data_IF_773236862000
#
_entry.id   IF_773236862000
#
_cell.length_a   1.000
_cell.length_b   1.000
_cell.length_c   1.000
_cell.angle_alpha   90.00
_cell.angle_beta   90.00
_cell.angle_gamma   90.00
#
_symmetry.space_group_name_H-M   'P 1'
#
loop_
_entity.id
_entity.type
_entity.pdbx_description
1 polymer ?
#
# COMPACT_ATOMS: atom_id res chain seq x y z
N UNK A 1 -12.40 -12.75 6.60
CA UNK A 1 -11.50 -11.24 6.89
C UNK A 1 -13.09 -10.14 7.06
N UNK A 2 -12.25 -9.53 7.65
CA UNK A 2 -12.74 -8.19 8.31
C UNK A 2 -12.66 -7.21 6.88
N UNK A 3 -13.72 -6.94 6.31
CA UNK A 3 -13.65 -5.95 5.17
C UNK A 3 -13.74 -4.72 5.39
N UNK A 4 -14.71 -4.43 6.45
CA UNK A 4 -14.86 -3.36 6.72
C UNK A 4 -13.90 -2.72 7.36
N UNK A 5 -12.95 -3.16 8.13
CA UNK A 5 -12.10 -2.90 8.83
C UNK A 5 -10.87 -2.42 8.08
N UNK A 6 -10.69 -3.56 6.62
CA UNK A 6 -9.94 -3.78 5.51
C UNK A 6 -9.85 -2.07 5.10
N UNK A 7 -11.34 -1.94 4.66
CA UNK A 7 -11.58 -0.76 3.72
C UNK A 7 -10.74 0.58 4.48
N UNK A 8 -11.99 0.85 6.09
CA UNK A 8 -11.16 1.80 6.64
C UNK A 8 -9.83 1.78 6.73
N UNK A 9 -9.00 1.07 7.15
CA UNK A 9 -7.56 1.01 6.91
C UNK A 9 -6.81 1.58 5.95
N UNK A 10 -7.37 0.77 4.56
CA UNK A 10 -6.88 1.39 3.16
C UNK A 10 -7.20 3.00 3.28
N UNK A 11 -8.02 3.40 3.17
CA UNK A 11 -8.87 4.94 3.27
C UNK A 11 -7.35 5.99 3.98
N UNK A 12 -7.46 5.39 5.09
CA UNK A 12 -6.83 5.67 6.30
C UNK A 12 -5.32 5.99 5.70
N UNK A 13 -4.88 4.45 5.10
CA UNK A 13 -3.27 4.64 5.03
C UNK A 13 -2.79 5.82 3.49
N UNK A 14 -4.24 5.78 2.56
CA UNK A 14 -3.52 6.53 1.57
C UNK A 14 -3.62 8.34 1.55
N UNK A 15 -4.63 8.69 3.16
CA UNK A 15 -4.55 9.78 3.69
C UNK A 15 -3.54 10.04 4.29
N UNK A 16 -3.13 8.67 4.82
CA UNK A 16 -1.72 9.65 5.70
C UNK A 16 -0.51 9.43 4.72
N UNK A 17 -0.27 8.72 3.55
CA UNK A 17 0.86 9.04 2.60
C UNK A 17 0.60 9.93 1.69
N UNK A 18 -0.31 10.78 1.79
CA UNK A 18 -0.43 12.04 1.12
C UNK A 18 -0.56 12.82 1.79
N UNK A 19 -0.60 12.99 3.30
CA UNK A 19 0.39 13.66 3.54
C UNK A 19 1.92 13.88 4.23
N UNK A 20 2.21 12.62 4.08
CA UNK A 20 4.01 12.26 3.96
C UNK A 20 4.41 13.10 2.91
N UNK A 21 4.15 13.13 2.04
CA UNK A 21 4.59 13.75 0.41
C UNK A 21 4.75 14.80 0.89
N UNK A 22 3.70 16.35 2.07
CA UNK A 22 3.86 17.13 1.97
C UNK A 22 5.36 17.02 2.98
N UNK A 23 5.22 16.89 4.14
CA UNK A 23 5.84 16.49 5.49
C UNK A 23 7.62 16.09 5.25
N UNK A 24 7.92 15.30 3.61
CA UNK A 24 8.71 14.69 3.23
C UNK A 24 10.07 15.76 3.05
N UNK A 25 11.05 15.45 3.69
CA UNK A 25 12.30 15.88 3.50
C UNK A 25 12.76 15.17 2.35
N UNK A 26 13.29 15.94 1.20
CA UNK A 26 13.86 15.46 -0.14
C UNK A 26 15.16 15.49 -0.46
N UNK A 27 16.25 14.55 -0.80
CA UNK A 27 17.30 14.96 -0.50
C UNK A 27 18.27 15.78 -2.12
N UNK A 28 16.68 16.40 -2.80
CA UNK A 28 17.58 17.23 -3.88
C UNK A 28 16.34 18.12 -4.25
N UNK A 29 16.15 18.89 -4.66
CA UNK A 29 14.88 19.92 -4.78
C UNK A 29 14.10 19.38 -5.85
N UNK A 30 14.93 18.81 -7.37
CA UNK A 30 14.29 18.51 -8.45
C UNK A 30 12.94 16.83 -7.94
N UNK A 31 13.58 16.28 -6.63
CA UNK A 31 13.18 15.21 -6.24
C UNK A 31 11.64 15.89 -5.87
N UNK A 32 11.73 16.64 -4.63
CA UNK A 32 10.46 17.48 -3.92
C UNK A 32 9.85 18.02 -4.73
N UNK A 33 10.04 18.65 -6.24
CA UNK A 33 9.46 19.24 -6.90
C UNK A 33 8.51 18.32 -7.42
N UNK A 34 9.17 17.02 -8.17
CA UNK A 34 8.46 15.78 -9.07
C UNK A 34 7.36 15.38 -8.01
N UNK A 35 8.54 14.75 -6.68
CA UNK A 35 7.06 14.16 -5.70
C UNK A 35 6.09 14.83 -5.11
N UNK A 36 5.83 16.26 -5.24
CA UNK A 36 4.46 17.30 -4.93
C UNK A 36 4.11 17.29 -6.68
N UNK A 37 4.68 17.24 -7.95
CA UNK A 37 3.86 17.39 -8.90
C UNK A 37 3.13 16.34 -9.27
N UNK A 38 3.63 15.10 -8.67
CA UNK A 38 3.08 14.18 -9.05
C UNK A 38 1.82 13.12 -7.98
N UNK A 39 2.52 13.58 -6.82
CA UNK A 39 2.03 12.98 -5.72
C UNK A 39 1.37 11.63 -5.82
N UNK A 40 2.61 10.66 -5.97
CA UNK A 40 3.07 9.32 -6.36
C UNK A 40 2.86 8.81 -4.57
N UNK A 41 1.49 8.04 -4.62
CA UNK A 41 2.16 7.32 -3.32
C UNK A 41 2.17 5.64 -3.77
N UNK A 42 2.56 4.65 -2.72
CA UNK A 42 2.38 3.03 -2.40
C UNK A 42 1.86 2.69 -1.77
N UNK A 43 0.42 2.26 -1.53
CA UNK A 43 0.16 1.59 -0.31
C UNK A 43 0.37 0.01 -0.82
N UNK A 44 0.67 -0.93 0.57
CA UNK A 44 0.75 -1.95 -0.26
C UNK A 44 0.08 -3.15 1.21
N UNK A 45 0.16 -4.51 1.11
CA UNK A 45 -0.47 -5.34 1.82
C UNK A 45 1.23 -5.75 2.46
N UNK A 46 0.88 -5.92 3.71
CA UNK A 46 1.93 -7.36 4.83
C UNK A 46 1.25 -8.32 5.33
N UNK A 47 1.75 -9.50 5.79
CA UNK A 47 1.22 -10.54 6.74
C UNK A 47 -0.04 -11.18 5.88
N UNK A 48 0.36 -11.39 4.67
CA UNK A 48 -0.73 -11.78 3.78
C UNK A 48 -0.88 -13.78 4.04
N UNK A 49 0.75 -13.94 4.29
CA UNK A 49 0.77 -15.45 4.71
C UNK A 49 0.47 -15.87 5.94
N UNK A 50 0.23 -14.65 6.93
CA UNK A 50 -0.11 -15.38 8.47
C UNK A 50 -1.55 -15.09 8.37
N UNK A 51 -2.44 -14.44 7.29
CA UNK A 51 -3.39 -14.49 7.28
C UNK A 51 -4.30 -15.64 6.48
N UNK A 52 -3.53 -16.25 5.56
CA UNK A 52 -3.51 -17.71 5.02
C UNK A 52 -3.49 -18.96 6.15
N UNK A 53 -2.27 -18.91 6.96
CA UNK A 53 -2.34 -19.77 7.68
C UNK A 53 -3.60 -19.68 8.84
N UNK A 54 -4.05 -18.48 9.30
CA UNK A 54 -5.18 -18.37 10.49
C UNK A 54 -6.24 -19.13 9.23
N UNK A 55 -6.51 -18.67 8.32
CA UNK A 55 -7.67 -19.14 7.29
C UNK A 55 -7.43 -20.70 7.11
N UNK A 56 -6.53 -21.45 7.50
CA UNK A 56 -5.71 -23.00 7.01
C UNK A 56 -6.15 -23.05 5.71
N UNK A 57 -6.00 -21.77 4.82
CA UNK A 57 -5.54 -21.94 3.36
C UNK A 57 -4.05 -22.27 2.76
N UNK A 58 -3.89 -23.17 1.69
CA UNK A 58 -2.71 -23.27 1.51
C UNK A 58 -1.81 -22.06 0.38
N UNK A 59 -1.11 -21.51 0.79
CA UNK A 59 -0.68 -20.36 0.18
C UNK A 59 -0.11 -20.41 -1.76
N UNK A 60 -0.22 -21.71 -2.08
CA UNK A 60 -0.69 -22.33 -3.33
C UNK A 60 -1.79 -22.89 -4.22
N UNK A 61 -2.73 -22.53 -2.78
CA UNK A 61 -4.17 -22.92 -3.26
C UNK A 61 -4.91 -22.03 -4.50
N UNK A 62 -5.80 -21.97 -5.07
CA UNK A 62 -6.78 -20.90 -6.12
C UNK A 62 -7.15 -20.15 -5.09
N UNK A 63 -7.89 -20.80 -4.04
CA UNK A 63 -8.88 -19.73 -2.74
C UNK A 63 -7.68 -18.94 -2.32
N UNK A 64 -6.59 -19.43 -2.42
CA UNK A 64 -5.61 -18.34 -2.12
C UNK A 64 -5.48 -17.05 -2.63
N UNK A 65 -5.19 -17.24 -3.93
CA UNK A 65 -4.83 -16.61 -4.90
C UNK A 65 -6.10 -15.71 -5.41
N UNK A 66 -7.16 -16.35 -5.27
CA UNK A 66 -8.76 -15.52 -5.25
C UNK A 66 -8.86 -14.49 -4.09
N UNK A 67 -8.40 -14.78 -3.02
CA UNK A 67 -8.85 -14.27 -1.87
C UNK A 67 -7.96 -12.76 -2.06
N UNK A 68 -6.19 -13.18 -2.84
CA UNK A 68 -5.86 -12.03 -2.95
C UNK A 68 -6.11 -10.74 -3.94
N UNK A 69 -6.67 -11.82 -4.87
CA UNK A 69 -6.90 -10.61 -5.58
C UNK A 69 -8.08 -10.02 -5.17
N UNK A 70 -9.20 -10.27 -4.66
CA UNK A 70 -10.29 -9.48 -3.40
C UNK A 70 -9.60 -8.90 -2.77
N UNK A 71 -8.95 -8.99 -2.33
CA UNK A 71 -7.85 -8.20 -1.05
C UNK A 71 -7.46 -7.16 -1.69
N UNK A 72 -6.70 -7.19 -3.03
CA UNK A 72 -6.04 -6.27 -4.01
C UNK A 72 -6.84 -5.22 -4.43
N UNK A 73 -8.36 -5.96 -4.88
CA UNK A 73 -9.46 -4.81 -5.37
C UNK A 73 -10.18 -3.97 -4.64
N UNK A 74 -10.08 -4.27 -3.53
CA UNK A 74 -10.93 -3.49 -2.37
C UNK A 74 -10.07 -2.64 -1.82
N UNK A 75 -8.26 -2.46 -1.57
CA UNK A 75 -7.54 -1.67 -1.42
C UNK A 75 -7.36 -0.87 -2.40
N UNK A 76 -7.18 -1.14 -3.81
CA UNK A 76 -7.42 -0.47 -4.85
C UNK A 76 -8.36 0.71 -5.15
N UNK A 77 -9.57 -0.04 -4.66
CA UNK A 77 -11.05 0.46 -5.00
C UNK A 77 -11.32 2.00 -4.37
N UNK A 78 -11.15 1.32 -2.54
CA UNK A 78 -11.19 1.93 -1.68
C UNK A 78 -10.11 3.49 -1.51
N UNK A 79 -8.58 2.90 -2.12
CA UNK A 79 -7.88 4.25 -2.35
C UNK A 79 -8.01 5.00 -3.29
N UNK A 80 -8.88 4.78 -4.85
CA UNK A 80 -9.20 5.43 -5.70
C UNK A 80 -10.40 6.75 -4.98
N UNK A 81 -11.30 5.70 -4.45
CA UNK A 81 -12.41 6.38 -3.55
C UNK A 81 -11.51 7.98 -2.68
N UNK A 82 -10.28 7.65 -2.21
CA UNK A 82 -9.80 8.16 -1.08
C UNK A 82 -9.30 9.42 -1.56
N UNK A 83 -8.64 9.36 -2.57
CA UNK A 83 -8.01 10.07 -3.49
C UNK A 83 -8.71 11.16 -4.25
N UNK A 84 -10.36 10.61 -5.06
CA UNK A 84 -11.21 11.51 -5.27
C UNK A 84 -11.96 12.67 -4.18
N UNK A 85 -11.98 12.06 -3.22
CA UNK A 85 -12.45 12.46 -1.93
C UNK A 85 -11.36 13.75 -1.49
N UNK A 86 -9.75 13.55 -1.28
CA UNK A 86 -8.88 14.13 -1.62
C UNK A 86 -8.89 15.55 -2.38
N UNK A 87 -8.57 15.15 -3.49
CA UNK A 87 -8.95 16.10 -4.20
C UNK A 87 -9.79 16.74 -4.64
N UNK A 88 -11.09 16.54 -3.96
CA UNK A 88 -12.83 17.70 -3.81
C UNK A 88 -11.98 18.54 -2.24
N UNK A 89 -11.75 17.77 -1.79
CA UNK A 89 -10.76 18.68 -0.56
C UNK A 89 -9.73 19.81 -0.32
N UNK A 90 -8.72 19.25 -1.11
CA UNK A 90 -7.43 19.99 -1.31
C UNK A 90 -6.97 20.18 -2.91
N UNK A 91 -8.15 19.85 -3.91
CA UNK A 91 -7.57 19.97 -5.54
C UNK A 91 -6.39 18.51 -6.04
N UNK A 92 -6.68 18.35 -6.97
CA UNK A 92 -5.98 17.49 -7.95
C UNK A 92 -5.08 17.67 -7.66
N UNK A 93 -4.03 16.40 -8.34
CA UNK A 93 -2.38 16.75 -8.18
C UNK A 93 -2.01 17.74 -9.37
N UNK A 94 -1.05 18.35 -9.32
CA UNK A 94 -0.77 19.48 -10.40
C UNK A 94 -0.53 19.34 -12.10
N UNK A 95 -0.09 17.68 -11.68
CA UNK A 95 -0.10 17.04 -12.86
C UNK A 95 -0.94 16.56 -13.30
N UNK A 96 -2.38 16.83 -12.90
CA UNK A 96 -3.62 16.03 -13.86
C UNK A 96 -4.09 16.62 -15.06
N UNK A 97 -3.88 17.82 -15.09
CA UNK A 97 -4.76 18.35 -16.25
C UNK A 97 -3.50 18.05 -17.32
N UNK A 98 -4.28 17.23 -18.57
CA UNK A 98 -2.91 16.52 -19.23
C UNK A 98 -3.31 14.99 -19.25
N UNK A 99 -3.52 15.04 -17.76
CA UNK A 99 -3.67 13.37 -18.27
C UNK A 99 -4.85 12.68 -18.22
N UNK A 100 -4.40 11.06 -18.21
CA UNK A 100 -5.23 10.45 -18.72
C UNK A 100 -6.83 9.93 -17.54
N UNK A 101 -6.81 10.52 -16.58
CA UNK A 101 -7.89 10.62 -15.49
C UNK A 101 -9.34 11.35 -15.91
N UNK A 102 -10.05 10.50 -16.02
CA UNK A 102 -11.26 10.84 -16.16
C UNK A 102 -11.84 12.37 -15.54
N UNK A 103 -11.15 12.07 -14.07
CA UNK A 103 -11.67 12.49 -12.55
C UNK A 103 -10.80 13.21 -12.11
N UNK A 104 -10.96 13.99 -11.11
CA UNK A 104 -9.69 14.71 -10.43
C UNK A 104 -9.92 13.64 -9.10
N UNK A 105 -8.29 13.68 -8.80
CA UNK A 105 -7.43 12.61 -8.26
C UNK A 105 -6.44 13.20 -8.05
N UNK A 106 -6.32 13.13 -6.49
CA UNK A 106 -5.11 13.62 -5.61
C UNK A 106 -3.89 13.25 -5.78
N UNK A 107 -3.81 12.18 -6.08
CA UNK A 107 -2.68 11.10 -6.64
C UNK A 107 -2.61 10.51 -7.77
N UNK A 108 -1.46 10.51 -8.42
CA UNK A 108 -1.45 9.71 -9.65
C UNK A 108 -1.02 8.46 -9.73
N UNK A 109 -1.21 7.46 -8.43
CA UNK A 109 -0.90 6.31 -8.62
C UNK A 109 -1.35 5.75 -6.73
N UNK A 110 -1.70 4.56 -6.32
CA UNK A 110 -2.42 4.38 -5.04
C UNK A 110 -2.02 3.28 -4.71
N UNK A 111 -1.67 2.29 -5.50
CA UNK A 111 -0.99 0.98 -5.08
C UNK A 111 0.44 0.39 -5.39
N UNK A 112 1.45 0.43 -4.65
CA UNK A 112 2.66 -0.12 -5.09
C UNK A 112 3.25 -1.01 -4.48
N UNK A 113 3.00 -2.53 -4.77
CA UNK A 113 3.36 -3.93 -4.02
C UNK A 113 4.86 -3.95 -4.54
N UNK A 114 5.24 -2.89 -3.20
CA UNK A 114 7.26 -2.75 -3.05
C UNK A 114 7.54 -4.38 -2.44
N UNK A 115 8.52 -4.80 -2.83
CA UNK A 115 9.43 -5.45 -1.78
C UNK A 115 9.31 -5.50 -1.01
N UNK A 116 9.20 -5.48 0.46
CA UNK A 116 9.09 -5.04 1.63
C UNK A 116 10.14 -6.02 2.74
N UNK A 117 11.57 -5.71 2.23
CA UNK A 117 12.48 -6.82 3.19
C UNK A 117 12.94 -6.02 4.51
N UNK A 118 12.36 -4.53 4.97
CA UNK A 118 13.22 -3.80 5.85
C UNK A 118 11.55 -3.39 6.75
N UNK A 119 10.78 -3.21 6.55
CA UNK A 119 9.44 -2.83 7.00
C UNK A 119 8.76 -4.03 7.52
N UNK A 120 9.14 -5.49 7.25
CA UNK A 120 8.63 -6.51 7.93
C UNK A 120 9.54 -6.95 9.52
N UNK A 121 10.75 -6.42 9.39
CA UNK A 121 11.21 -6.50 11.11
C UNK A 121 10.77 -5.79 12.18
N UNK A 122 10.25 -4.80 11.55
CA UNK A 122 9.80 -3.37 13.10
C UNK A 122 8.06 -4.41 13.10
N UNK A 123 7.32 -4.64 11.89
CA UNK A 123 5.68 -4.80 12.34
C UNK A 123 5.62 -6.66 12.37
N UNK A 124 7.05 -7.26 12.83
CA UNK A 124 7.02 -8.76 13.27
C UNK A 124 5.72 -9.84 12.37
N UNK A 125 5.86 -9.37 10.72
CA UNK A 125 4.50 -10.37 10.14
C UNK A 125 5.92 -10.21 8.92
N UNK A 126 5.44 -11.37 8.01
CA UNK A 126 5.53 -11.50 6.95
C UNK A 126 5.94 -10.45 5.92
N UNK A 127 6.94 -10.45 4.82
CA UNK A 127 7.81 -9.57 4.10
C UNK A 127 6.62 -9.45 2.76
N UNK A 128 5.33 -8.47 3.76
CA UNK A 128 4.58 -8.37 2.46
C UNK A 128 3.65 -9.42 1.73
N UNK A 129 3.54 -9.44 0.17
CA UNK A 129 3.37 -10.51 -0.34
C UNK A 129 4.00 -12.01 -0.25
N UNK A 130 5.45 -11.75 0.39
CA UNK A 130 6.44 -12.99 0.23
C UNK A 130 5.59 -14.06 1.06
N UNK A 131 5.62 -15.65 0.74
CA UNK A 131 5.31 -16.31 1.43
C UNK A 131 6.40 -17.03 2.17
N UNK A 132 6.12 -16.99 3.81
CA UNK A 132 6.95 -17.43 4.91
C UNK A 132 8.40 -18.71 4.59
N UNK A 133 9.50 -18.26 4.18
CA UNK A 133 10.11 -19.52 3.63
C UNK A 133 10.86 -20.16 4.77
N UNK A 134 10.34 -19.81 6.12
CA UNK A 134 10.38 -21.01 7.38
C UNK A 134 9.58 -20.71 8.67
N UNK A 135 9.27 -21.68 8.76
CA UNK A 135 8.23 -21.97 10.66
C UNK A 135 8.71 -21.38 11.58
N UNK A 136 10.18 -21.44 11.49
CA UNK A 136 11.22 -21.00 12.91
C UNK A 136 12.51 -20.46 11.98
N UNK A 137 13.05 -18.95 13.07
CA UNK A 137 14.29 -18.54 12.57
C UNK A 137 14.69 -18.36 14.01
N UNK A 138 15.68 -19.20 13.61
CA UNK A 138 16.99 -19.33 14.90
C UNK A 138 17.95 -18.22 14.44
N UNK A 139 18.04 -17.28 15.32
CA UNK A 139 19.18 -16.61 15.26
C UNK A 139 20.69 -16.74 16.11
N UNK A 140 21.44 -16.85 15.33
CA UNK A 140 22.87 -17.37 16.22
C UNK A 140 23.06 -15.18 16.11
N UNK A 141 23.55 -15.32 17.74
CA UNK A 141 24.08 -13.63 17.29
C UNK A 141 25.49 -14.85 17.92
N UNK A 142 26.45 -14.73 16.97
CA UNK A 142 28.28 -14.61 17.56
C UNK A 142 28.69 -13.40 17.31
N UNK A 143 28.67 -13.24 18.57
CA UNK A 143 30.10 -12.19 19.14
C UNK A 143 30.94 -11.55 18.61
#
# INVERSE_FOLDING_TARGET
VDWIKLKETAKKGIHFLDNVIDAGVYPAQEISEMAKKTRRIGLGVLGFADMLYQLGLPYSSQEARDLAKEIMRVIDEEGWKMSEELAKERGAFPGWEGSDFNQEVRNCAITAIAPTGTLSMVAESSGGCEPHYALAYVKNSHS
#
